data_IF_771633086890
#
_entry.id   IF_771633086890
#
_cell.length_a   1.000
_cell.length_b   1.000
_cell.length_c   1.000
_cell.angle_alpha   90.00
_cell.angle_beta   90.00
_cell.angle_gamma   90.00
#
_symmetry.space_group_name_H-M   'P 1'
#
loop_
_entity.id
_entity.type
_entity.pdbx_description
1 polymer ?
#
# COMPACT_ATOMS: atom_id res chain seq x y z
N UNK A 1 -19.38 -5.40 17.84
CA UNK A 1 -18.51 -4.57 17.71
C UNK A 1 -18.91 -2.78 18.28
N UNK A 2 -17.94 -2.39 19.28
CA UNK A 2 -18.37 -1.37 19.94
C UNK A 2 -17.94 -0.26 18.54
N UNK A 3 -18.41 1.62 18.53
CA UNK A 3 -18.06 1.92 17.76
C UNK A 3 -16.58 2.80 17.44
N UNK A 4 -16.14 2.81 18.31
CA UNK A 4 -14.57 2.86 19.13
C UNK A 4 -13.66 1.62 18.31
N UNK A 5 -14.42 0.80 18.38
CA UNK A 5 -13.63 -0.83 18.20
C UNK A 5 -13.71 -0.54 16.56
N UNK A 6 -14.79 -0.11 15.75
CA UNK A 6 -14.71 0.01 14.26
C UNK A 6 -14.04 1.00 13.94
N UNK A 7 -13.86 2.16 14.54
CA UNK A 7 -12.82 3.27 14.35
C UNK A 7 -11.58 2.48 14.24
N UNK A 8 -11.25 1.98 15.35
CA UNK A 8 -9.70 1.29 15.41
C UNK A 8 -9.08 0.53 14.30
N UNK A 9 -10.27 -0.50 13.90
CA UNK A 9 -9.60 -1.07 12.80
C UNK A 9 -9.78 -0.73 11.79
N UNK A 10 -11.03 0.19 11.15
CA UNK A 10 -11.23 1.67 9.92
C UNK A 10 -9.48 2.26 10.09
N UNK A 11 -8.63 2.84 10.78
CA UNK A 11 -7.81 3.68 11.28
C UNK A 11 -6.45 2.84 10.70
N UNK A 12 -6.80 1.54 11.31
CA UNK A 12 -5.53 0.95 10.73
C UNK A 12 -5.44 -0.08 9.29
N UNK A 13 -6.66 -0.52 8.66
CA UNK A 13 -6.83 -0.71 7.44
C UNK A 13 -6.60 0.37 6.77
N UNK A 14 -7.11 1.64 7.08
CA UNK A 14 -6.69 2.81 6.07
C UNK A 14 -5.44 3.00 5.70
N UNK A 15 -4.77 2.84 7.21
CA UNK A 15 -2.97 3.22 6.87
C UNK A 15 -2.32 2.05 6.47
N UNK A 16 -2.67 0.78 6.64
CA UNK A 16 -2.15 -0.11 5.59
C UNK A 16 -2.46 -0.32 4.15
N UNK A 17 -3.67 -0.16 3.98
CA UNK A 17 -3.70 0.47 2.32
C UNK A 17 -2.90 1.94 2.29
N UNK A 18 -2.73 3.00 2.51
CA UNK A 18 -2.43 3.95 2.36
C UNK A 18 -0.59 3.47 2.07
N UNK A 19 -0.12 2.44 2.73
CA UNK A 19 1.47 2.12 2.88
C UNK A 19 1.44 1.03 1.67
N UNK A 20 0.62 0.00 1.45
CA UNK A 20 0.65 -1.03 0.13
C UNK A 20 0.59 -0.20 -0.90
N UNK A 21 0.19 1.29 -0.98
CA UNK A 21 -0.14 1.94 -2.12
C UNK A 21 0.89 2.68 -2.70
N UNK A 22 1.80 3.32 -1.58
CA UNK A 22 3.01 3.76 -1.77
C UNK A 22 4.01 2.99 -1.95
N UNK A 23 4.17 1.26 -1.66
CA UNK A 23 5.16 0.76 -1.43
C UNK A 23 4.81 -0.36 -2.85
N UNK A 24 3.74 0.06 -3.39
CA UNK A 24 3.46 -0.88 -4.92
C UNK A 24 3.88 0.07 -5.73
N UNK A 25 3.55 1.25 -5.73
CA UNK A 25 4.07 1.89 -6.60
C UNK A 25 5.57 2.56 -6.20
N UNK A 26 6.31 2.51 -5.22
CA UNK A 26 7.75 2.64 -5.23
C UNK A 26 7.90 4.45 -4.74
N UNK A 27 6.71 4.83 -4.43
CA UNK A 27 6.29 6.38 -4.20
C UNK A 27 6.96 6.73 -3.08
N UNK A 28 7.68 7.84 -3.17
CA UNK A 28 7.66 9.09 -1.47
C UNK A 28 6.30 9.28 -1.23
N UNK A 29 6.52 9.82 0.51
CA UNK A 29 5.17 10.39 0.77
C UNK A 29 4.74 11.84 0.14
N UNK A 30 5.74 12.52 -0.66
CA UNK A 30 5.34 13.56 -1.37
C UNK A 30 4.77 13.60 -3.04
N UNK A 31 4.47 12.19 -3.27
CA UNK A 31 4.12 12.36 -4.90
C UNK A 31 2.52 12.48 -4.62
N UNK A 32 1.20 12.19 -3.75
CA UNK A 32 0.14 12.31 -3.28
C UNK A 32 0.21 14.04 -3.41
N UNK A 33 0.87 14.22 -2.28
CA UNK A 33 0.97 16.11 -1.87
C UNK A 33 0.61 16.30 -3.34
N UNK A 34 2.04 16.59 -3.83
CA UNK A 34 2.58 17.40 -5.07
C UNK A 34 1.68 17.23 -6.53
N UNK A 35 0.87 15.68 -6.60
CA UNK A 35 -0.05 15.58 -7.51
C UNK A 35 -1.87 16.32 -6.91
N UNK A 36 -1.88 15.97 -5.65
CA UNK A 36 -3.08 16.83 -5.76
C UNK A 36 -3.00 18.57 -6.36
N UNK A 37 -1.51 19.43 -5.64
CA UNK A 37 -1.28 20.49 -5.98
C UNK A 37 -1.41 20.60 -7.68
N UNK A 38 -0.70 19.87 -7.88
CA UNK A 38 -0.15 20.08 -9.57
C UNK A 38 -1.78 19.86 -10.20
N UNK A 39 -2.70 19.27 -9.55
CA UNK A 39 -4.13 19.27 -10.66
C UNK A 39 -4.84 19.71 -9.85
N UNK A 40 -4.64 20.79 -8.44
CA UNK A 40 -5.50 21.10 -7.98
C UNK A 40 -6.92 20.42 -7.70
N UNK A 41 -6.88 19.31 -7.33
CA UNK A 41 -7.23 17.70 -6.91
C UNK A 41 -7.76 18.03 -5.43
N UNK A 42 -7.68 19.28 -4.68
CA UNK A 42 -7.79 19.57 -3.08
C UNK A 42 -6.26 19.82 -2.69
N UNK A 43 -6.84 20.10 -1.02
CA UNK A 43 -5.70 20.41 -0.16
C UNK A 43 -5.28 19.13 0.70
N UNK A 44 -4.45 18.60 0.35
CA UNK A 44 -3.45 17.40 0.78
C UNK A 44 -1.68 17.52 1.19
N UNK A 45 -1.70 17.74 2.61
CA UNK A 45 -0.14 17.73 2.96
C UNK A 45 0.38 16.63 3.41
N UNK A 46 1.89 16.50 3.03
CA UNK A 46 2.49 15.87 3.44
C UNK A 46 2.97 15.10 4.73
N UNK A 47 2.24 16.04 6.16
CA UNK A 47 1.89 15.68 7.61
C UNK A 47 0.77 15.11 7.34
N UNK A 48 -0.25 15.28 6.83
CA UNK A 48 -1.39 13.88 6.94
C UNK A 48 -1.56 13.13 6.20
N UNK A 49 -0.85 13.05 5.09
CA UNK A 49 -0.45 11.57 4.41
C UNK A 49 0.41 10.53 5.49
N UNK A 50 1.61 11.40 6.25
CA UNK A 50 2.12 10.94 7.12
C UNK A 50 1.14 10.27 8.62
N UNK A 51 0.29 11.20 8.83
CA UNK A 51 0.25 10.98 9.99
C UNK A 51 -0.77 9.65 9.65
N UNK A 52 -1.55 9.45 8.57
CA UNK A 52 -2.97 8.55 7.98
C UNK A 52 -1.72 7.26 7.89
N UNK A 53 -0.87 7.52 7.03
CA UNK A 53 0.08 5.85 7.06
C UNK A 53 0.24 5.16 8.92
N UNK A 54 0.50 6.25 9.47
CA UNK A 54 1.08 5.99 11.12
C UNK A 54 -0.20 5.94 11.93
N UNK A 55 -1.19 5.74 11.48
CA UNK A 55 -2.56 5.89 13.06
C UNK A 55 -2.39 7.13 13.90
N UNK A 56 -1.95 8.31 13.13
CA UNK A 56 -2.08 9.20 14.05
C UNK A 56 -3.15 10.29 13.92
N UNK A 57 -3.37 10.51 12.24
CA UNK A 57 -4.73 10.99 12.48
C UNK A 57 -5.87 10.70 12.61
N UNK A 58 -6.71 10.84 13.59
CA UNK A 58 -7.91 10.51 14.38
C UNK A 58 -9.23 10.99 13.53
N UNK A 59 -8.86 12.39 13.02
CA UNK A 59 -10.02 13.06 12.69
C UNK A 59 -9.65 14.03 11.55
N UNK A 60 -9.45 13.16 10.02
CA UNK A 60 -9.26 14.04 9.27
C UNK A 60 -10.55 15.11 8.60
N UNK A 61 -9.62 16.30 8.14
CA UNK A 61 -10.87 16.48 7.28
C UNK A 61 -11.45 16.34 5.94
N UNK A 62 -12.64 16.16 5.57
CA UNK A 62 -13.23 15.43 4.74
C UNK A 62 -12.61 16.10 3.08
N UNK A 63 -11.64 17.28 3.03
CA UNK A 63 -10.84 17.88 1.80
C UNK A 63 -9.77 16.63 1.74
N UNK A 64 -9.00 15.68 2.93
CA UNK A 64 -8.08 14.86 2.69
C UNK A 64 -8.63 13.48 1.97
N UNK A 65 -10.21 13.18 1.89
CA UNK A 65 -10.61 12.16 1.46
C UNK A 65 -10.93 12.60 -0.30
N UNK A 66 -11.48 14.39 -0.45
CA UNK A 66 -11.65 14.50 -1.20
C UNK A 66 -10.54 14.50 -2.53
N UNK A 67 -9.27 14.93 -1.71
CA UNK A 67 -8.26 15.00 -2.27
C UNK A 67 -6.99 13.37 -3.38
N UNK A 68 -7.52 12.47 -2.03
CA UNK A 68 -6.64 11.54 -2.08
C UNK A 68 -7.59 10.51 -2.95
N UNK A 69 -9.00 10.86 -3.24
CA UNK A 69 -9.99 10.43 -3.92
C UNK A 69 -10.02 11.04 -5.20
N UNK A 70 -9.74 12.41 -5.44
CA UNK A 70 -9.15 12.83 -7.30
C UNK A 70 -7.98 12.54 -7.94
N UNK A 71 -6.83 12.31 -6.65
CA UNK A 71 -5.80 11.76 -7.32
C UNK A 71 -5.84 10.58 -7.56
N UNK A 72 -6.81 9.21 -7.04
CA UNK A 72 -6.97 7.94 -7.09
C UNK A 72 -7.54 7.85 -8.68
N UNK A 73 -8.38 8.86 -8.84
CA UNK A 73 -9.62 9.10 -10.06
C UNK A 73 -8.17 9.45 -11.17
N UNK A 74 -8.14 10.68 -11.30
CA UNK A 74 -6.54 10.83 -12.06
C UNK A 74 -5.89 9.84 -12.65
N UNK A 75 -5.09 9.32 -11.57
CA UNK A 75 -4.39 7.94 -11.89
C UNK A 75 -5.12 6.86 -12.58
N UNK A 76 -6.12 6.68 -12.28
CA UNK A 76 -7.14 5.49 -13.25
C UNK A 76 -6.97 5.86 -14.60
N UNK A 77 -7.39 6.79 -15.11
CA UNK A 77 -7.32 7.87 -16.54
C UNK A 77 -6.48 8.14 -16.51
N UNK A 78 -4.95 8.33 -15.97
CA UNK A 78 -3.72 8.53 -16.51
C UNK A 78 -3.17 7.33 -17.52
N UNK A 79 -3.94 6.57 -17.08
CA UNK A 79 -3.04 5.27 -17.54
C UNK A 79 -3.54 4.73 -19.22
N UNK A 80 -2.66 4.48 -20.36
CA UNK A 80 -2.70 4.47 -21.85
C UNK A 80 -3.53 2.77 -21.99
N UNK A 81 -5.23 3.43 -22.68
CA UNK A 81 -5.74 2.38 -22.76
C UNK A 81 -5.35 0.80 -23.72
N UNK A 82 -3.71 0.91 -23.63
CA UNK A 82 -3.38 -0.20 -24.69
C UNK A 82 -2.24 -0.23 -24.37
N UNK A 83 -1.90 -0.96 -23.17
CA UNK A 83 -0.86 -1.89 -22.59
C UNK A 83 -1.10 -3.43 -22.36
N UNK A 84 -0.25 -3.99 -22.99
CA UNK A 84 -0.16 -5.58 -22.02
C UNK A 84 -0.54 -5.83 -20.75
N UNK A 85 -0.50 -6.88 -20.04
CA UNK A 85 -0.96 -7.16 -18.52
C UNK A 85 0.59 -6.50 -18.27
N UNK A 86 0.60 -5.33 -17.30
CA UNK A 86 1.31 -5.41 -16.90
C UNK A 86 2.57 -4.36 -16.86
N UNK A 87 2.31 -3.61 -18.40
CA UNK A 87 3.14 -2.55 -18.67
C UNK A 87 2.32 -1.30 -18.62
N UNK A 88 2.52 -0.31 -17.32
CA UNK A 88 1.76 0.48 -17.18
C UNK A 88 2.56 1.89 -17.30
N UNK A 89 2.07 2.79 -18.55
CA UNK A 89 2.23 3.77 -18.97
C UNK A 89 1.58 4.92 -18.96
N UNK A 90 2.15 6.43 -18.29
CA UNK A 90 1.12 7.63 -18.54
C UNK A 90 0.77 7.70 -20.23
N UNK A 91 -0.30 8.41 -20.26
CA UNK A 91 -0.87 8.98 -21.34
C UNK A 91 -0.12 9.94 -22.04
N UNK A 92 -0.06 10.32 -23.46
CA UNK A 92 1.08 11.67 -23.46
C UNK A 92 0.08 12.76 -22.81
N UNK A 93 -1.41 12.91 -22.49
CA UNK A 93 -1.85 13.78 -22.10
C UNK A 93 -1.93 14.15 -20.29
N UNK A 94 -1.78 13.06 -19.76
CA UNK A 94 -1.44 12.77 -18.29
C UNK A 94 0.34 12.94 -17.97
N UNK A 95 1.15 13.12 -19.20
CA UNK A 95 2.48 13.28 -19.19
C UNK A 95 2.46 14.76 -19.07
N UNK A 96 1.93 15.42 -19.89
CA UNK A 96 1.85 16.65 -20.19
C UNK A 96 1.34 17.57 -19.20
N UNK A 97 0.51 17.22 -18.49
CA UNK A 97 0.01 17.73 -17.65
C UNK A 97 0.94 17.97 -16.18
N UNK A 98 1.96 16.98 -15.96
CA UNK A 98 2.76 17.17 -15.39
C UNK A 98 4.31 17.67 -15.86
N UNK A 99 4.46 17.92 -16.90
CA UNK A 99 5.50 18.22 -17.73
C UNK A 99 6.38 19.36 -17.01
N UNK A 100 5.99 20.02 -16.31
CA UNK A 100 6.36 21.17 -15.43
C UNK A 100 7.23 20.47 -13.71
N UNK A 101 6.82 19.46 -13.52
CA UNK A 101 7.18 18.70 -12.14
C UNK A 101 7.92 17.55 -12.76
N UNK A 102 9.35 17.53 -13.65
CA UNK A 102 9.87 16.10 -14.16
C UNK A 102 10.40 15.30 -12.58
N UNK A 103 10.48 15.46 -11.47
CA UNK A 103 10.31 14.37 -10.33
C UNK A 103 8.91 13.66 -10.40
N UNK A 104 7.72 14.49 -9.87
CA UNK A 104 6.34 13.74 -9.91
C UNK A 104 6.00 12.84 -11.14
N UNK A 105 6.51 13.51 -12.51
CA UNK A 105 6.04 12.71 -14.00
C UNK A 105 7.13 11.51 -13.59
N UNK A 106 8.72 11.61 -13.27
CA UNK A 106 9.41 10.60 -13.50
C UNK A 106 8.92 9.16 -12.09
N UNK A 107 8.08 10.10 -11.06
CA UNK A 107 7.54 8.77 -10.01
C UNK A 107 6.66 8.32 -10.91
N UNK A 108 5.70 8.96 -11.14
CA UNK A 108 4.57 8.26 -11.71
C UNK A 108 4.75 7.87 -13.24
N UNK A 109 5.46 8.24 -13.57
CA UNK A 109 5.87 7.13 -14.97
C UNK A 109 6.71 5.73 -14.60
N UNK A 110 7.36 5.42 -13.39
CA UNK A 110 7.80 4.21 -12.89
C UNK A 110 6.13 3.24 -12.36
N UNK A 111 5.35 4.15 -11.62
CA UNK A 111 4.66 3.68 -11.47
C UNK A 111 2.97 4.10 -11.06
N UNK A 112 1.79 3.81 -11.81
CA UNK A 112 0.86 4.48 -11.35
C UNK A 112 -0.35 3.44 -11.20
N UNK A 113 -0.33 2.11 -10.13
CA UNK A 113 -1.43 2.07 -9.75
C UNK A 113 -2.46 2.38 -8.90
N UNK A 114 -4.06 2.62 -9.57
CA UNK A 114 -5.12 3.13 -9.14
C UNK A 114 -5.34 2.20 -7.76
N UNK A 115 -6.54 2.53 -6.85
CA UNK A 115 -7.15 1.93 -5.94
C UNK A 115 -8.39 1.85 -6.48
N UNK A 116 -8.52 0.39 -6.95
CA UNK A 116 -9.75 -0.47 -7.52
C UNK A 116 -10.37 -1.15 -6.37
N UNK A 117 -11.80 -1.14 -6.10
CA UNK A 117 -11.72 -2.35 -5.38
C UNK A 117 -11.50 -3.78 -6.33
N UNK A 118 -12.81 -5.02 -5.34
CA UNK A 118 -13.11 -6.23 -6.15
C UNK A 118 -13.53 -6.53 -7.76
N UNK A 119 -14.81 -5.42 -7.68
CA UNK A 119 -15.21 -5.10 -8.83
C UNK A 119 -14.67 -4.71 -10.08
N UNK A 120 -13.34 -3.94 -9.66
CA UNK A 120 -12.42 -2.84 -10.40
C UNK A 120 -12.48 -1.70 -10.53
N UNK A 121 -13.76 -1.55 -9.79
CA UNK A 121 -14.12 -0.01 -9.86
C UNK A 121 -13.29 0.95 -9.19
N UNK A 122 -13.01 2.24 -9.40
CA UNK A 122 -12.06 3.04 -8.79
C UNK A 122 -12.50 3.57 -7.47
N UNK A 123 -11.58 3.46 -6.35
CA UNK A 123 -12.47 3.99 -5.63
C UNK A 123 -12.17 5.75 -5.54
N UNK A 124 -13.13 5.93 -4.77
CA UNK A 124 -13.59 7.80 -4.50
C UNK A 124 -13.18 8.36 -3.04
N UNK A 125 -13.54 9.61 -2.68
CA UNK A 125 -13.68 9.59 -1.73
C UNK A 125 -14.47 9.47 -0.62
N UNK A 126 -15.58 9.04 -0.94
CA UNK A 126 -16.82 8.70 0.11
C UNK A 126 -15.84 7.22 0.22
N UNK A 127 -15.80 6.21 -0.47
CA UNK A 127 -15.36 5.02 -0.35
C UNK A 127 -14.10 4.76 0.48
N UNK A 128 -13.14 6.02 0.29
CA UNK A 128 -11.86 5.70 1.18
C UNK A 128 -12.10 6.18 2.61
N UNK A 129 -13.56 7.13 2.64
CA UNK A 129 -14.15 7.49 4.11
C UNK A 129 -14.43 6.03 4.91
N UNK A 130 -15.15 5.55 3.86
CA UNK A 130 -15.70 4.53 4.41
C UNK A 130 -15.16 3.67 4.88
N UNK A 131 -13.97 3.03 4.34
CA UNK A 131 -12.40 1.99 5.00
C UNK A 131 -12.16 3.00 6.03
N UNK A 132 -11.82 4.44 5.93
CA UNK A 132 -11.65 4.95 7.39
C UNK A 132 -12.21 4.98 8.17
N UNK A 133 -13.55 4.84 8.25
CA UNK A 133 -14.07 4.74 9.71
C UNK A 133 -14.78 2.90 10.08
N UNK A 134 -14.11 2.05 9.13
CA UNK A 134 -14.16 0.53 9.29
C UNK A 134 -15.45 0.48 8.81
N UNK A 135 -16.28 1.38 8.02
CA UNK A 135 -17.94 0.41 7.28
C UNK A 135 -17.53 -0.12 5.74
N UNK A 136 -16.10 -0.01 5.28
CA UNK A 136 -16.07 -0.77 4.03
C UNK A 136 -14.44 -1.19 4.30
N UNK A 137 -14.29 -2.95 3.52
CA UNK A 137 -12.47 -3.31 3.69
C UNK A 137 -12.14 -2.58 2.84
N UNK A 138 -10.88 -3.05 3.04
CA UNK A 138 -9.70 -2.63 2.30
C UNK A 138 -10.37 -3.36 1.09
N UNK A 139 -9.63 -2.73 -0.32
CA UNK A 139 -9.54 -3.30 -1.86
C UNK A 139 -8.30 -4.46 -1.28
N UNK A 140 -9.15 -6.17 -1.81
CA UNK A 140 -7.87 -7.27 -1.56
C UNK A 140 -6.62 -7.02 -2.01
N UNK A 141 -6.58 -6.35 -3.44
CA UNK A 141 -5.06 -6.18 -4.13
C UNK A 141 -4.46 -5.39 -3.21
N UNK A 142 -4.82 -4.39 -2.06
CA UNK A 142 -4.15 -3.60 -1.35
C UNK A 142 -4.37 -4.05 0.32
N UNK A 143 -4.90 -5.22 0.44
CA UNK A 143 -4.84 -5.49 1.98
C UNK A 143 -4.17 -7.22 2.27
N UNK A 144 -2.62 -6.10 2.01
CA UNK A 144 -1.30 -7.33 2.42
C UNK A 144 -1.54 -7.86 4.09
N UNK A 145 -2.52 -7.45 5.16
CA UNK A 145 -2.37 -8.09 6.08
C UNK A 145 -2.63 -9.73 6.12
N UNK A 146 -1.92 -10.15 7.02
CA UNK A 146 -2.21 -11.78 7.32
C UNK A 146 -2.93 -11.34 8.91
N UNK A 147 -3.98 -12.35 8.74
CA UNK A 147 -4.79 -12.37 9.62
C UNK A 147 -3.61 -13.71 10.64
N UNK A 148 -4.32 -13.39 12.00
CA UNK A 148 -3.66 -14.61 12.92
C UNK A 148 -4.28 -15.69 12.62
N UNK A 149 -5.51 -15.98 12.21
CA UNK A 149 -5.95 -17.35 11.78
C UNK A 149 -5.24 -17.82 10.32
N UNK A 150 -4.97 -17.25 9.36
CA UNK A 150 -3.91 -17.96 8.24
C UNK A 150 -2.72 -17.48 8.23
N UNK A 151 -1.96 -16.87 9.28
CA UNK A 151 -0.24 -16.62 9.46
C UNK A 151 0.02 -17.87 10.03
N UNK A 152 -0.39 -19.32 10.50
CA UNK A 152 0.47 -20.13 10.62
C UNK A 152 0.76 -21.28 9.68
N UNK A 153 -0.45 -21.23 8.82
CA UNK A 153 -0.23 -22.19 7.71
C UNK A 153 0.51 -21.35 6.34
N UNK A 154 0.24 -20.12 6.13
CA UNK A 154 1.24 -18.91 5.44
C UNK A 154 2.45 -19.45 6.03
N UNK A 155 3.00 -18.73 7.49
CA UNK A 155 4.22 -19.18 8.09
C UNK A 155 5.04 -20.34 7.84
N UNK A 156 4.59 -21.58 7.42
CA UNK A 156 4.82 -23.01 7.38
C UNK A 156 5.02 -23.23 5.76
N UNK A 157 3.83 -22.82 5.19
CA UNK A 157 4.44 -22.94 3.47
C UNK A 157 5.67 -21.84 3.36
N UNK A 158 5.69 -20.76 3.56
CA UNK A 158 7.15 -19.99 3.50
C UNK A 158 8.30 -20.96 3.83
N UNK A 159 8.13 -20.97 5.14
CA UNK A 159 9.25 -21.93 5.81
C UNK A 159 9.46 -23.75 5.31
N UNK A 160 8.90 -23.81 4.32
CA UNK A 160 8.91 -24.98 3.29
C UNK A 160 9.37 -24.56 2.14
N UNK A 161 8.79 -23.28 1.42
CA UNK A 161 9.88 -22.53 0.04
C UNK A 161 10.85 -22.58 0.65
N UNK A 162 11.28 -21.42 1.84
CA UNK A 162 12.54 -21.36 1.90
C UNK A 162 13.87 -22.90 2.29
N UNK A 163 13.34 -23.34 2.99
CA UNK A 163 14.13 -25.04 3.34
C UNK A 163 14.04 -25.92 1.75
N UNK A 164 13.11 -25.34 0.83
CA UNK A 164 13.16 -26.25 -0.11
C UNK A 164 12.94 -27.74 0.20
N UNK A 165 11.99 -27.76 1.07
CA UNK A 165 10.97 -28.98 1.66
C UNK A 165 11.68 -29.74 2.09
N UNK A 166 13.27 -29.41 3.10
CA UNK A 166 14.01 -30.01 3.85
C UNK A 166 13.66 -29.43 4.95
N UNK A 167 13.92 -30.86 5.97
CA UNK A 167 13.76 -30.50 7.50
C UNK A 167 14.27 -29.26 7.97
N UNK A 168 14.22 -28.38 9.09
CA UNK A 168 14.75 -26.91 9.24
C UNK A 168 16.39 -27.47 9.76
N UNK A 169 16.01 -28.63 10.62
CA UNK A 169 17.97 -29.19 11.06
C UNK A 169 18.34 -28.93 9.99
N UNK A 170 18.41 -29.55 8.54
CA UNK A 170 19.71 -29.99 7.91
C UNK A 170 19.78 -28.80 7.06
N UNK A 171 19.09 -27.48 6.96
CA UNK A 171 19.22 -26.83 6.26
C UNK A 171 19.17 -25.02 6.79
N UNK A 172 18.87 -25.46 8.18
CA UNK A 172 19.26 -24.03 9.38
C UNK A 172 20.77 -23.43 9.13
N UNK A 173 21.73 -23.51 9.19
CA UNK A 173 22.60 -23.02 8.23
C UNK A 173 23.02 -22.24 7.33
N UNK A 174 22.30 -23.13 5.69
CA UNK A 174 22.45 -22.35 4.85
C UNK A 174 21.69 -20.99 4.44
N UNK A 175 20.31 -21.40 5.45
CA UNK A 175 19.00 -20.76 5.06
C UNK A 175 19.73 -19.28 5.94
N UNK A 176 20.38 -19.55 7.41
CA UNK A 176 20.30 -18.16 8.35
C UNK A 176 21.55 -17.98 7.41
N UNK A 177 23.02 -18.73 6.94
CA UNK A 177 23.47 -17.83 5.91
C UNK A 177 23.19 -16.71 4.85
N UNK A 178 22.23 -17.32 4.01
CA UNK A 178 21.55 -16.44 2.98
C UNK A 178 20.54 -15.10 3.97
N UNK A 179 20.58 -15.21 5.09
CA UNK A 179 19.31 -14.34 5.62
C UNK A 179 20.67 -13.30 5.99
N UNK A 180 20.25 -11.89 5.09
CA UNK A 180 21.45 -11.04 5.53
C UNK A 180 21.34 -10.32 6.59
N UNK A 181 20.38 -10.43 7.95
CA UNK A 181 20.30 -9.27 8.52
C UNK A 181 21.11 -9.45 9.79
N UNK A 182 22.14 -8.81 10.36
CA UNK A 182 22.61 -8.56 11.22
C UNK A 182 22.53 -8.95 12.70
N UNK A 183 21.39 -7.92 12.84
CA UNK A 183 20.81 -7.70 14.49
C UNK A 183 20.51 -9.75 14.85
N UNK A 184 21.26 -9.96 15.96
CA UNK A 184 21.03 -11.27 16.82
C UNK A 184 19.41 -11.27 16.78
N UNK A 185 18.74 -10.47 17.78
CA UNK A 185 17.27 -10.36 18.15
C UNK A 185 16.63 -11.16 16.90
N UNK A 186 16.69 -10.45 15.86
CA UNK A 186 16.23 -10.36 14.36
C UNK A 186 16.33 -12.08 13.69
N UNK A 187 17.81 -12.33 13.64
CA UNK A 187 17.87 -13.58 13.59
C UNK A 187 17.26 -14.49 14.23
N UNK A 188 17.44 -14.31 15.65
CA UNK A 188 16.76 -15.62 16.87
C UNK A 188 15.19 -15.66 16.41
N UNK A 189 14.53 -14.68 16.20
CA UNK A 189 13.12 -14.57 15.44
C UNK A 189 12.65 -14.91 14.71
N UNK A 190 13.40 -14.79 13.54
CA UNK A 190 12.99 -15.91 11.89
C UNK A 190 13.37 -17.02 12.03
N UNK A 191 14.32 -17.46 13.08
CA UNK A 191 14.76 -19.00 12.91
C UNK A 191 13.78 -19.76 14.38
N UNK A 192 12.86 -19.43 15.12
CA UNK A 192 12.11 -19.66 16.03
C UNK A 192 10.95 -20.10 14.76
N UNK A 193 10.70 -18.90 13.67
CA UNK A 193 9.55 -19.08 12.99
C UNK A 193 9.56 -20.17 12.03
N UNK A 194 10.89 -20.06 11.34
CA UNK A 194 11.40 -21.09 10.78
C UNK A 194 11.31 -22.40 10.99
N UNK A 195 11.09 -22.72 12.59
CA UNK A 195 11.37 -24.20 13.02
C UNK A 195 9.83 -24.72 13.14
N UNK A 196 8.74 -23.44 12.95
CA UNK A 196 7.29 -24.12 13.76
C UNK A 196 6.53 -23.71 14.74
#
# INVERSE_FOLDING_TARGET
MGYREQLEVGHGAFAALVRAWHERNGWSHRVLPSLAERLDLGRLHSSQLSNLRNRKLASPGPEVFLALGGCNRWLAAAQADQLAPGDQRLSPEAAGALAADPELLAALSQSAVALVDSDGAVLGAGELLEIFVGLRAVPPGFDLRISEQEAPELSAALAELLAAGRPWRQCRDSVMAAYGVEKRQRRERFAEVMAG
#
